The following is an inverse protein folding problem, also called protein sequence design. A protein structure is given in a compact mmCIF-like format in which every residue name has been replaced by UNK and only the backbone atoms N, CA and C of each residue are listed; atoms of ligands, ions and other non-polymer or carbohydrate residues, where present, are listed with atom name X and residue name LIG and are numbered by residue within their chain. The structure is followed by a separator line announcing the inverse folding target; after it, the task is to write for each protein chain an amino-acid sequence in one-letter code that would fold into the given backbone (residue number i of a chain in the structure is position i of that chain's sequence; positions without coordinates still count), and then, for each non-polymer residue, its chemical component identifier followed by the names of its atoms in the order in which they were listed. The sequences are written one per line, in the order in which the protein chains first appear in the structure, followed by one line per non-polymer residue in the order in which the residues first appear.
data_IF_215739545390
#
_entry.id   IF_215739545390
#
_cell.length_a   1.000
_cell.length_b   1.000
_cell.length_c   1.000
_cell.angle_alpha   90.00
_cell.angle_beta   90.00
_cell.angle_gamma   90.00
#
_symmetry.space_group_name_H-M   'P 1'
#
loop_
_entity.id
_entity.type
_entity.pdbx_description
1 polymer ?
#
# COMPACT_ATOMS: atom_id res chain seq x y z
N UNK A 1 31.14 1.58 11.32
CA UNK A 1 30.04 0.66 10.35
C UNK A 1 29.57 1.29 9.23
N UNK A 2 30.10 1.05 8.48
CA UNK A 2 30.28 0.79 6.72
C UNK A 2 28.76 0.40 6.20
N UNK A 3 27.95 1.15 6.06
CA UNK A 3 26.33 0.88 5.43
C UNK A 3 26.66 0.56 4.00
N UNK A 4 27.54 0.15 3.43
CA UNK A 4 27.74 -0.34 1.99
C UNK A 4 26.83 -1.16 1.63
N UNK A 5 26.52 -1.32 0.21
CA UNK A 5 26.15 -2.25 -0.63
C UNK A 5 24.78 -2.78 -0.04
N UNK A 6 23.28 -2.21 -0.11
CA UNK A 6 21.66 -3.11 -0.84
C UNK A 6 21.14 -2.11 -1.90
N UNK A 7 22.47 -1.86 -2.90
CA UNK A 7 21.68 -0.80 -3.81
C UNK A 7 21.15 -1.85 -5.39
N UNK A 8 19.93 -2.55 -4.83
CA UNK A 8 19.51 -3.38 -5.66
C UNK A 8 19.08 -3.28 -7.17
N UNK A 9 19.52 -2.57 -8.29
CA UNK A 9 19.19 -2.02 -9.84
C UNK A 9 17.81 -3.06 -9.67
N UNK A 10 16.99 -1.69 -10.53
CA UNK A 10 15.59 -1.86 -11.04
C UNK A 10 15.52 -4.03 -11.44
N UNK A 11 16.05 -4.26 -12.67
CA UNK A 11 16.78 -5.86 -13.07
C UNK A 11 16.59 -6.47 -11.86
N UNK A 12 16.83 -6.23 -10.49
CA UNK A 12 16.99 -7.57 -9.47
C UNK A 12 15.95 -7.56 -8.84
N UNK A 13 14.83 -6.57 -8.43
CA UNK A 13 13.61 -6.28 -8.19
C UNK A 13 12.54 -7.11 -9.41
N UNK A 14 12.92 -7.11 -10.54
CA UNK A 14 12.35 -7.47 -11.05
C UNK A 14 11.90 -8.88 -11.19
N UNK A 15 13.64 -9.49 -10.97
CA UNK A 15 13.80 -10.81 -10.76
C UNK A 15 13.20 -11.59 -9.89
N UNK A 16 12.85 -11.13 -8.70
CA UNK A 16 12.90 -11.47 -7.94
C UNK A 16 11.28 -11.37 -7.66
N UNK A 17 10.86 -10.56 -7.79
CA UNK A 17 9.10 -10.31 -8.30
C UNK A 17 8.07 -11.48 -8.90
N UNK A 18 8.99 -11.67 -10.08
CA UNK A 18 8.72 -11.99 -11.51
C UNK A 18 7.74 -11.08 -12.18
N UNK A 19 7.55 -9.65 -11.96
CA UNK A 19 6.83 -8.62 -12.55
C UNK A 19 7.36 -8.11 -13.80
N UNK A 20 6.88 -7.77 -14.89
CA UNK A 20 7.32 -6.87 -15.86
C UNK A 20 7.35 -5.68 -15.63
N UNK A 21 8.17 -4.94 -16.03
CA UNK A 21 8.59 -3.25 -15.67
C UNK A 21 7.55 -2.74 -15.90
N UNK A 22 6.24 -2.49 -16.54
CA UNK A 22 5.51 -1.55 -16.60
C UNK A 22 4.35 -2.12 -15.19
N UNK A 23 4.51 -3.31 -14.75
CA UNK A 23 3.43 -4.18 -13.84
C UNK A 23 4.73 -3.53 -12.44
N UNK A 24 5.98 -3.36 -12.31
CA UNK A 24 6.43 -3.64 -11.27
C UNK A 24 6.41 -1.67 -11.10
N UNK A 25 6.58 -0.96 -11.77
CA UNK A 25 6.56 0.73 -11.90
C UNK A 25 5.03 1.31 -11.48
N UNK A 26 3.78 0.70 -11.85
CA UNK A 26 2.59 0.87 -11.17
C UNK A 26 2.48 0.47 -10.34
N UNK A 27 2.98 -0.85 -9.21
CA UNK A 27 3.05 -0.87 -7.95
C UNK A 27 3.83 -0.07 -7.36
N UNK A 28 5.16 -0.08 -7.69
CA UNK A 28 6.01 1.56 -7.11
C UNK A 28 5.42 2.95 -6.97
N UNK A 29 4.73 2.99 -7.85
CA UNK A 29 4.17 4.26 -8.19
C UNK A 29 2.81 4.16 -7.23
N UNK A 30 2.08 3.37 -7.38
CA UNK A 30 1.07 3.07 -6.14
C UNK A 30 1.02 2.89 -4.53
N UNK A 31 2.61 2.46 -4.50
CA UNK A 31 3.22 2.24 -2.57
C UNK A 31 3.40 3.28 -1.97
N UNK A 32 4.38 3.92 -2.91
CA UNK A 32 4.85 5.61 -2.96
C UNK A 32 3.80 6.61 -2.65
N UNK A 33 3.05 6.61 -3.26
CA UNK A 33 1.48 7.40 -3.22
C UNK A 33 0.65 7.24 -1.68
N UNK A 34 0.82 5.59 -1.46
CA UNK A 34 0.07 5.13 -0.33
C UNK A 34 0.95 5.60 0.53
N UNK A 35 2.56 5.99 0.62
CA UNK A 35 3.74 6.31 2.20
C UNK A 35 4.25 5.00 2.30
N UNK A 36 3.92 3.61 1.65
CA UNK A 36 4.34 2.31 2.27
C UNK A 36 5.73 1.91 1.09
N UNK A 37 6.38 2.70 0.45
CA UNK A 37 7.22 2.56 -0.11
C UNK A 37 8.12 3.90 -0.10
N UNK A 38 8.99 4.17 0.17
CA UNK A 38 10.07 5.21 -0.72
C UNK A 38 11.22 4.70 -1.80
N UNK A 39 10.97 5.92 -2.44
CA UNK A 39 11.94 5.74 -3.56
C UNK A 39 13.44 6.49 -3.67
N UNK A 40 14.12 5.95 -3.40
CA UNK A 40 15.52 6.67 -3.44
C UNK A 40 16.90 6.08 -4.46
N UNK A 41 16.81 7.72 -5.08
CA UNK A 41 18.06 7.79 -5.90
C UNK A 41 19.36 7.60 -5.34
N UNK A 42 20.11 6.62 -6.24
CA UNK A 42 21.36 6.61 -5.86
C UNK A 42 22.15 6.02 -7.08
N UNK A 43 23.29 7.08 -7.39
CA UNK A 43 24.38 6.92 -8.66
C UNK A 43 23.04 6.31 -9.77
N UNK A 44 22.07 7.59 -10.27
CA UNK A 44 21.48 6.65 -11.63
C UNK A 44 20.61 5.87 -11.44
N UNK A 45 20.60 5.15 -10.52
CA UNK A 45 19.58 4.19 -9.98
C UNK A 45 18.64 4.35 -8.72
N UNK A 46 17.45 3.55 -8.46
CA UNK A 46 16.77 3.77 -7.20
C UNK A 46 16.98 2.63 -6.28
N UNK A 47 16.96 2.77 -4.99
CA UNK A 47 16.64 1.91 -3.72
C UNK A 47 14.82 1.97 -3.38
N UNK A 48 13.97 1.25 -3.03
CA UNK A 48 13.11 0.77 -2.66
C UNK A 48 12.97 0.09 -0.89
N UNK A 49 12.65 1.21 0.04
CA UNK A 49 12.85 1.06 1.13
C UNK A 49 10.93 0.76 1.35
N UNK A 50 11.18 -0.13 2.43
CA UNK A 50 9.23 0.04 2.66
C UNK A 50 9.29 0.25 4.23
N UNK A 51 8.47 1.33 3.96
CA UNK A 51 7.80 2.00 5.74
C UNK A 51 7.23 1.01 6.07
N UNK A 52 8.19 0.27 7.43
CA UNK A 52 7.79 -0.94 8.29
C UNK A 52 6.28 -0.19 9.06
N UNK A 53 6.37 0.72 9.47
CA UNK A 53 5.14 0.90 10.22
C UNK A 53 4.18 1.64 9.73
N UNK A 54 3.94 2.62 8.53
CA UNK A 54 3.06 2.28 7.40
C UNK A 54 1.99 1.08 7.16
N UNK A 55 3.11 0.03 6.86
CA UNK A 55 2.86 -1.39 6.07
C UNK A 55 2.48 -2.20 7.49
N UNK A 56 2.41 -1.97 9.06
CA UNK A 56 1.80 -2.50 10.09
C UNK A 56 0.70 -2.17 9.80
N UNK A 57 0.44 -0.78 9.95
CA UNK A 57 -1.23 0.19 9.54
C UNK A 57 -1.92 -0.35 8.68
N UNK A 58 -1.70 -0.32 7.47
CA UNK A 58 -1.88 -1.15 6.32
C UNK A 58 -2.60 -2.23 6.94
N UNK A 59 -2.14 -3.19 7.69
CA UNK A 59 -2.21 -4.61 7.98
C UNK A 59 -3.57 -4.43 8.91
N UNK A 60 -3.10 -3.51 9.87
CA UNK A 60 -4.63 -3.16 10.70
C UNK A 60 -5.55 -2.55 9.95
N UNK A 61 -5.86 -1.96 8.82
CA UNK A 61 -6.88 -1.35 8.06
C UNK A 61 -7.56 -2.69 7.39
N UNK A 62 -6.58 -3.43 6.98
CA UNK A 62 -7.37 -4.42 6.00
C UNK A 62 -7.26 -5.88 6.53
N UNK A 63 -7.66 -5.90 7.97
CA UNK A 63 -8.03 -7.02 8.80
C UNK A 63 -8.81 -6.49 10.00
N UNK A 64 -9.35 -5.40 9.47
CA UNK A 64 -10.10 -4.66 10.50
C UNK A 64 -11.87 -5.15 10.19
N UNK A 65 -12.17 -5.45 8.95
CA UNK A 65 -13.16 -5.80 8.41
C UNK A 65 -13.24 -7.57 7.81
N UNK A 66 -14.21 -8.35 7.53
CA UNK A 66 -14.13 -9.72 6.80
C UNK A 66 -14.85 -9.81 5.52
N UNK A 67 -15.39 -8.58 5.26
CA UNK A 67 -16.04 -8.39 4.09
C UNK A 67 -15.22 -7.29 2.97
N UNK A 68 -15.23 -8.21 1.85
CA UNK A 68 -14.44 -7.40 0.85
C UNK A 68 -14.71 -6.40 0.36
N UNK A 69 -16.38 -6.17 0.12
CA UNK A 69 -17.10 -5.16 -0.33
C UNK A 69 -16.72 -3.76 -0.06
N UNK A 70 -17.01 -3.89 1.10
CA UNK A 70 -16.48 -2.79 2.37
C UNK A 70 -15.55 -2.58 2.08
N UNK A 71 -14.57 -3.04 2.23
CA UNK A 71 -13.10 -3.35 2.41
C UNK A 71 -12.60 -2.50 1.15
N UNK A 72 -13.16 -3.36 -0.01
CA UNK A 72 -12.86 -2.77 -1.26
C UNK A 72 -13.42 -0.60 -1.46
N UNK A 73 -14.01 -0.84 -1.23
CA UNK A 73 -15.06 0.45 -1.12
C UNK A 73 -14.62 1.63 -0.25
N UNK A 74 -13.73 1.21 0.64
CA UNK A 74 -12.93 2.24 1.93
C UNK A 74 -11.70 2.15 1.03
N UNK A 75 -11.14 1.05 0.13
CA UNK A 75 -9.57 1.61 -0.05
C UNK A 75 -9.46 2.16 -1.29
N UNK A 76 -10.34 1.77 -2.59
CA UNK A 76 -10.59 2.43 -3.13
C UNK A 76 -10.96 3.95 -3.16
N UNK A 77 -11.61 4.47 -1.98
CA UNK A 77 -12.08 5.95 -1.71
C UNK A 77 -10.76 6.76 -1.00
N UNK A 78 -10.89 6.06 -0.49
CA UNK A 78 -9.12 6.32 0.75
C UNK A 78 -8.08 6.52 -0.08
N UNK A 79 -7.86 5.40 -0.80
CA UNK A 79 -6.24 5.41 -1.34
C UNK A 79 -6.52 5.88 -2.76
N UNK A 80 -7.10 5.31 -3.84
CA UNK A 80 -7.84 5.72 -5.10
C UNK A 80 -8.38 7.31 -5.24
N UNK A 81 -9.34 7.52 -4.70
CA UNK A 81 -10.05 8.70 -5.02
C UNK A 81 -9.74 9.80 -4.16
N UNK A 82 -9.32 10.06 -3.12
CA UNK A 82 -8.43 10.96 -1.81
C UNK A 82 -7.21 11.08 -2.25
N UNK A 83 -6.60 9.52 -2.73
CA UNK A 83 -4.98 10.12 -2.57
C UNK A 83 -4.22 9.90 -1.39
N UNK A 84 -4.78 9.50 -0.06
CA UNK A 84 -4.62 9.69 1.06
C UNK A 84 -3.27 8.43 0.93
N UNK A 85 -2.06 8.61 2.05
CA UNK A 85 -1.26 7.95 2.88
C UNK A 85 -2.09 6.78 3.72
N UNK A 86 -1.95 6.27 3.88
CA UNK A 86 -2.14 5.03 5.04
C UNK A 86 -1.96 5.16 6.57
N UNK A 87 -0.64 6.43 6.57
CA UNK A 87 -0.43 6.87 7.99
C UNK A 87 -2.12 8.05 8.63
N UNK A 88 -2.46 8.45 7.54
CA UNK A 88 -3.49 9.21 7.48
C UNK A 88 -4.66 8.83 7.96
N UNK A 89 -5.01 7.41 8.02
CA UNK A 89 -6.30 6.78 8.06
C UNK A 89 -6.28 6.75 9.51
N UNK A 90 -7.48 7.26 10.20
CA UNK A 90 -7.60 7.85 11.54
C UNK A 90 -8.25 6.18 12.16
N UNK A 91 -7.70 6.19 14.05
CA UNK A 91 -8.78 4.81 14.38
C UNK A 91 -10.25 5.18 14.32
N UNK A 92 -10.73 6.15 14.13
CA UNK A 92 -11.83 6.47 14.17
C UNK A 92 -12.22 6.11 12.48
N UNK A 93 -12.17 5.91 11.51
CA UNK A 93 -12.22 5.32 9.97
C UNK A 93 -12.00 3.83 10.08
N UNK A 94 -11.12 3.52 11.11
CA UNK A 94 -10.65 2.01 11.38
C UNK A 94 -11.52 1.41 11.82
N UNK A 95 -12.87 2.26 13.22
CA UNK A 95 -13.64 1.47 13.95
C UNK A 95 -14.80 1.11 13.60
N UNK A 96 -15.14 2.48 12.39
CA UNK A 96 -16.31 2.73 11.87
C UNK A 96 -16.22 1.71 10.55
N UNK A 97 -15.14 1.25 9.64
CA UNK A 97 -14.58 0.51 9.08
C UNK A 97 -15.22 -1.33 9.62
N UNK A 98 -14.79 -1.77 11.02
CA UNK A 98 -15.38 -3.17 11.71
C UNK A 98 -16.36 -2.94 11.92
N UNK A 99 -17.40 -1.43 12.31
CA UNK A 99 -18.75 -1.67 12.48
C UNK A 99 -19.92 -1.87 11.06
N UNK A 100 -18.83 -1.54 10.05
CA UNK A 100 -19.81 -1.64 8.96
C UNK A 100 -20.12 -2.90 8.74
N UNK A 101 -21.60 -3.16 8.89
CA UNK A 101 -22.09 -4.48 8.13
C UNK A 101 -22.83 -4.51 7.17
N UNK A 102 -22.61 -4.69 6.08
CA UNK A 102 -23.10 -4.42 4.88
C UNK A 102 -24.77 -4.96 4.96
N UNK A 103 -25.74 -3.72 4.09
CA UNK A 103 -27.40 -4.27 3.86
C UNK A 103 -27.00 -5.52 3.36
N UNK A 104 -27.61 -6.57 3.66
CA UNK A 104 -28.06 -7.61 3.25
C UNK A 104 -28.83 -7.30 1.83
N UNK A 105 -28.27 -6.50 0.72
CA UNK A 105 -29.32 -6.38 -0.84
C UNK A 105 -30.61 -7.14 -0.44
N UNK A 106 -31.59 -5.89 -0.19
CA UNK A 106 -33.00 -5.89 -0.34
C UNK A 106 -33.21 -5.63 -1.73
N UNK A 107 -33.89 -6.97 -2.26
CA UNK A 107 -33.70 -6.89 -4.11
C UNK A 107 -34.80 -5.75 -3.92
N UNK A 108 -34.06 -5.18 -5.04
CA UNK A 108 -35.17 -4.04 -5.92
C UNK A 108 -34.45 -4.29 -7.38
#
# INVERSE_FOLDING_TARGET
MSGADITFGLNVHLGVTGMGRRAFERCVRKTVRMGLLERIPVDGRYDYVWNRTAYGRLVEIISSTTSYTVLREFCDRVFGTEGREVASVTDNEVRTLKRTVFPTSGKR
#
